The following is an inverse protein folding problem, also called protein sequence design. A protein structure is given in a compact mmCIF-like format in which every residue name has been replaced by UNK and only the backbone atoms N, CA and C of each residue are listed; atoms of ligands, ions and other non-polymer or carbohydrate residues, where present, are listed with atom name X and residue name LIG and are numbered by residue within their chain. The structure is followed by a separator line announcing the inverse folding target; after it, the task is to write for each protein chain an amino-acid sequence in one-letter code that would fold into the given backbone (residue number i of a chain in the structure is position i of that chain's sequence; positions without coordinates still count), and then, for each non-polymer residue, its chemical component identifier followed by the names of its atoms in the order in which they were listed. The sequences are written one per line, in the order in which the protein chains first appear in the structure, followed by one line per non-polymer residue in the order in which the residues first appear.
data_IF_299386596633
#
_entry.id   IF_299386596633
#
_cell.length_a   1.000
_cell.length_b   1.000
_cell.length_c   1.000
_cell.angle_alpha   90.00
_cell.angle_beta   90.00
_cell.angle_gamma   90.00
#
_symmetry.space_group_name_H-M   'P 1'
#
loop_
_entity.id
_entity.type
_entity.pdbx_description
1 polymer ?
#
# COMPACT_ATOMS: atom_id res chain seq x y z
N UNK A 1 7.89 24.88 -1.65
CA UNK A 1 7.33 24.85 -0.59
C UNK A 1 5.87 23.94 -0.64
N UNK A 2 5.50 23.27 -0.48
CA UNK A 2 3.92 22.66 0.22
C UNK A 2 3.60 23.72 1.11
N UNK A 3 2.60 23.82 0.63
CA UNK A 3 1.94 25.43 1.55
C UNK A 3 1.37 24.45 2.80
N UNK A 4 1.26 24.94 4.26
CA UNK A 4 1.70 24.17 5.12
C UNK A 4 -0.31 24.37 5.45
N UNK A 5 -0.95 23.06 5.67
CA UNK A 5 -2.75 22.98 6.08
C UNK A 5 -2.74 23.43 7.53
N UNK A 6 -3.56 24.71 7.50
CA UNK A 6 -4.15 25.22 8.64
C UNK A 6 -5.03 24.75 8.76
N UNK A 7 -5.26 24.32 10.00
CA UNK A 7 -6.30 23.38 10.92
C UNK A 7 -7.13 24.86 11.85
N UNK A 8 -8.03 25.02 11.86
CA UNK A 8 -8.32 26.20 12.85
C UNK A 8 -9.15 25.64 13.90
N UNK A 9 -10.21 24.76 14.30
CA UNK A 9 -10.78 24.49 14.60
C UNK A 9 -10.15 22.30 14.56
N UNK A 10 -10.88 22.06 15.37
CA UNK A 10 -10.37 20.77 16.17
C UNK A 10 -11.99 20.62 17.51
N UNK A 11 -12.16 19.44 18.20
CA UNK A 11 -12.95 19.28 18.86
C UNK A 11 -11.99 17.73 19.56
N UNK A 12 -12.12 18.11 21.63
CA UNK A 12 -11.73 17.09 21.68
C UNK A 12 -12.88 16.07 22.03
N UNK A 13 -12.47 14.88 22.69
CA UNK A 13 -13.40 13.65 23.05
C UNK A 13 -11.87 13.31 24.33
N UNK A 14 -12.85 12.94 25.09
CA UNK A 14 -12.69 11.73 26.42
C UNK A 14 -13.30 10.76 27.24
N UNK A 15 -12.76 9.62 27.35
CA UNK A 15 -13.57 8.68 28.38
C UNK A 15 -12.84 8.10 28.88
N UNK A 16 -13.45 7.57 30.39
CA UNK A 16 -12.85 6.74 31.19
C UNK A 16 -12.39 5.22 30.41
N UNK A 17 -13.58 5.09 29.05
CA UNK A 17 -13.07 3.61 28.30
C UNK A 17 -11.55 3.98 27.54
N UNK A 18 -11.25 5.08 26.97
CA UNK A 18 -9.94 5.54 26.06
C UNK A 18 -8.75 5.32 27.32
N UNK A 19 -8.89 5.24 28.27
CA UNK A 19 -7.86 4.88 29.41
C UNK A 19 -7.69 3.32 29.12
N UNK A 20 -8.28 2.63 29.37
CA UNK A 20 -8.22 1.31 29.37
C UNK A 20 -7.10 0.85 28.33
N UNK A 21 -6.91 1.53 27.25
CA UNK A 21 -5.94 1.40 25.91
C UNK A 21 -5.03 2.46 26.37
N UNK A 22 -4.66 3.27 27.27
CA UNK A 22 -3.71 3.87 27.91
C UNK A 22 -3.84 5.48 26.70
N UNK A 23 -4.83 5.91 26.21
CA UNK A 23 -5.48 7.16 25.28
C UNK A 23 -5.90 7.85 26.69
N UNK A 24 -5.53 9.17 26.83
CA UNK A 24 -6.22 10.23 27.37
C UNK A 24 -7.21 11.04 27.03
N UNK A 25 -6.43 11.42 25.39
CA UNK A 25 -7.44 12.85 25.35
C UNK A 25 -7.44 12.10 23.30
N UNK A 26 -8.32 12.83 22.92
CA UNK A 26 -8.81 12.24 21.16
C UNK A 26 -9.08 13.57 20.27
N UNK A 27 -8.02 14.01 19.48
CA UNK A 27 -8.58 15.54 18.98
C UNK A 27 -8.33 15.01 17.56
N UNK A 28 -9.88 15.36 17.19
CA UNK A 28 -10.20 15.14 16.07
C UNK A 28 -10.68 16.34 15.24
N UNK A 29 -9.71 16.66 14.42
CA UNK A 29 -9.99 18.27 12.98
C UNK A 29 -10.79 17.49 11.82
N UNK A 30 -11.93 18.23 11.65
CA UNK A 30 -12.22 18.07 10.27
C UNK A 30 -11.03 18.56 9.55
N UNK A 31 -11.12 18.32 8.06
CA UNK A 31 -10.00 18.82 7.20
C UNK A 31 -11.07 18.82 6.02
N UNK A 32 -11.11 19.84 4.80
CA UNK A 32 -11.78 20.56 3.19
C UNK A 32 -10.72 20.60 2.88
N UNK A 33 -10.93 19.95 1.58
CA UNK A 33 -10.44 20.99 0.44
C UNK A 33 -9.07 19.74 -0.13
N UNK A 34 -8.24 19.22 0.85
CA UNK A 34 -7.08 18.44 0.54
C UNK A 34 -7.54 17.08 -0.43
N UNK A 35 -6.61 16.76 -1.15
CA UNK A 35 -6.95 15.95 -2.38
C UNK A 35 -5.66 15.04 -2.07
N UNK A 36 -5.96 13.46 -1.81
CA UNK A 36 -4.42 12.51 -1.69
C UNK A 36 -4.79 11.69 -2.74
N UNK A 37 -3.62 11.11 -3.14
CA UNK A 37 -3.57 10.09 -4.30
C UNK A 37 -2.36 8.79 -3.79
N UNK A 38 -1.88 8.99 -2.53
CA UNK A 38 -1.13 7.93 -2.44
C UNK A 38 -1.02 8.27 -0.53
N UNK A 39 -0.73 6.74 -0.05
CA UNK A 39 -0.45 6.55 1.43
C UNK A 39 1.16 7.73 1.30
N UNK A 40 1.59 8.41 0.85
CA UNK A 40 2.89 9.33 1.13
C UNK A 40 1.80 10.80 1.13
N UNK A 41 1.02 10.79 -0.33
CA UNK A 41 0.38 12.40 -0.15
C UNK A 41 -0.44 12.53 1.61
N UNK A 42 -0.84 11.15 1.91
CA UNK A 42 -1.76 11.05 3.02
C UNK A 42 -0.94 11.27 4.23
N UNK A 43 0.70 10.82 4.38
CA UNK A 43 1.44 10.80 5.47
C UNK A 43 2.16 12.28 5.45
N UNK A 44 2.57 12.72 4.27
CA UNK A 44 2.71 14.21 4.29
C UNK A 44 1.48 14.99 4.86
N UNK A 45 0.01 15.24 4.40
CA UNK A 45 -0.51 15.54 5.35
C UNK A 45 -0.95 15.49 6.72
N UNK A 46 -1.12 14.22 7.14
CA UNK A 46 -0.72 13.84 8.81
C UNK A 46 0.09 14.68 9.11
N UNK A 47 1.72 14.80 8.78
CA UNK A 47 2.77 15.73 9.16
C UNK A 47 2.63 17.39 8.82
N UNK A 48 1.79 17.60 7.83
CA UNK A 48 1.06 19.20 8.01
C UNK A 48 0.12 19.29 9.18
N UNK A 49 -0.40 18.47 9.40
CA UNK A 49 -1.41 18.29 10.55
C UNK A 49 -1.26 18.49 11.55
N UNK A 50 -0.06 17.40 12.35
CA UNK A 50 0.26 17.43 13.39
C UNK A 50 0.99 19.30 13.98
N UNK A 51 1.77 19.20 12.91
CA UNK A 51 2.79 21.11 13.02
C UNK A 51 1.30 22.03 13.39
N UNK A 52 0.24 21.87 12.11
CA UNK A 52 -0.68 22.74 12.48
C UNK A 52 -1.65 23.23 13.55
N UNK A 53 -1.65 21.85 14.54
CA UNK A 53 -2.69 21.35 15.54
C UNK A 53 -1.64 21.52 16.64
N UNK A 54 -0.60 21.47 16.86
CA UNK A 54 0.46 21.18 18.08
C UNK A 54 1.66 22.40 17.98
N UNK A 55 1.78 23.55 19.41
CA UNK A 55 3.01 23.93 19.47
C UNK A 55 4.77 22.95 19.73
N UNK A 56 5.51 22.75 19.36
CA UNK A 56 6.52 22.47 19.73
C UNK A 56 6.58 20.75 20.34
N UNK A 57 5.56 19.93 19.26
CA UNK A 57 5.62 18.72 19.32
C UNK A 57 7.20 18.00 19.33
N UNK A 58 7.99 17.17 20.23
CA UNK A 58 9.15 16.59 19.60
C UNK A 58 9.48 16.03 18.42
N UNK A 59 10.24 16.57 17.57
CA UNK A 59 10.51 15.73 16.61
C UNK A 59 10.14 14.60 15.67
N UNK A 60 9.17 13.25 16.12
CA UNK A 60 9.07 12.28 15.77
C UNK A 60 8.88 12.25 14.10
N UNK A 61 9.30 11.56 13.70
CA UNK A 61 8.76 11.37 12.19
C UNK A 61 7.19 10.65 12.43
N UNK A 62 6.89 10.87 11.23
CA UNK A 62 5.63 10.25 11.09
C UNK A 62 5.78 8.98 10.39
N UNK A 63 5.55 7.72 10.81
CA UNK A 63 5.53 6.70 10.19
C UNK A 63 4.56 6.17 10.33
N UNK A 64 4.08 5.29 8.98
CA UNK A 64 2.83 5.08 8.44
C UNK A 64 2.87 3.07 9.27
N UNK A 65 1.68 2.75 10.04
CA UNK A 65 1.37 1.76 10.30
C UNK A 65 0.28 1.26 9.71
N UNK A 66 -0.55 1.34 9.19
CA UNK A 66 -1.56 0.58 8.32
C UNK A 66 -2.60 1.63 7.68
N UNK A 67 -3.23 0.88 6.56
CA UNK A 67 -4.53 1.57 5.89
C UNK A 67 -5.29 0.79 5.68
N UNK A 68 -6.79 0.56 5.96
CA UNK A 68 -8.38 -0.15 6.06
C UNK A 68 -9.10 0.70 4.99
N UNK A 69 -9.98 -0.42 3.79
CA UNK A 69 -10.89 0.23 3.54
C UNK A 69 -12.41 0.23 4.79
N UNK A 70 -13.03 1.08 4.62
CA UNK A 70 -14.14 1.05 5.37
C UNK A 70 -15.37 1.83 4.55
N UNK A 71 -15.60 0.58 3.80
CA UNK A 71 -17.10 0.01 2.82
C UNK A 71 -16.53 0.66 1.76
N UNK A 72 -17.24 1.63 0.84
CA UNK A 72 -16.75 2.02 -0.92
C UNK A 72 -16.10 3.16 -0.94
N UNK A 73 -16.46 4.00 0.13
CA UNK A 73 -16.13 5.41 -0.07
C UNK A 73 -15.16 6.03 1.00
N UNK A 74 -14.33 5.48 2.13
CA UNK A 74 -13.78 6.04 2.70
C UNK A 74 -12.17 4.90 3.13
N UNK A 75 -11.10 5.66 3.40
CA UNK A 75 -10.19 4.67 3.81
C UNK A 75 -9.76 5.21 4.95
N UNK A 76 -9.21 4.42 5.78
CA UNK A 76 -9.02 4.99 7.22
C UNK A 76 -7.07 4.30 7.15
N UNK A 77 -5.99 6.07 7.12
CA UNK A 77 -5.05 5.81 7.34
C UNK A 77 -4.47 5.58 8.52
N UNK A 78 -3.30 4.95 9.33
CA UNK A 78 -2.79 4.87 11.01
C UNK A 78 -1.20 5.06 10.85
N UNK A 79 -1.19 6.00 11.50
CA UNK A 79 0.55 6.34 11.38
C UNK A 79 0.64 6.32 13.14
N UNK A 80 1.72 6.17 13.41
CA UNK A 80 2.53 6.86 14.96
C UNK A 80 3.62 7.74 14.66
N UNK A 81 3.28 8.75 15.65
CA UNK A 81 4.64 9.78 15.91
C UNK A 81 4.96 8.71 17.07
N UNK A 82 6.64 8.66 17.17
CA UNK A 82 7.32 8.28 18.45
C UNK A 82 7.24 9.48 19.09
N UNK A 83 7.53 9.25 20.30
CA UNK A 83 7.19 10.48 21.44
C UNK A 83 8.60 10.37 22.69
N UNK A 84 8.36 9.09 23.14
CA UNK A 84 9.00 8.55 24.25
C UNK A 84 9.64 6.77 23.69
N UNK A 85 10.43 6.31 24.62
CA UNK A 85 10.63 4.61 23.84
C UNK A 85 9.53 3.84 23.78
N UNK A 86 8.37 4.05 24.54
CA UNK A 86 7.41 3.31 24.79
C UNK A 86 5.90 4.14 24.35
N UNK A 87 6.20 5.03 23.49
CA UNK A 87 5.30 6.03 23.51
C UNK A 87 4.96 7.09 22.34
N UNK A 88 3.93 7.04 21.49
CA UNK A 88 3.67 7.52 20.40
C UNK A 88 2.25 8.07 20.36
N UNK A 89 1.92 8.68 19.62
CA UNK A 89 1.21 9.71 19.23
C UNK A 89 0.57 8.81 17.79
N UNK A 90 -0.93 8.86 18.33
CA UNK A 90 -1.29 7.87 16.89
C UNK A 90 -2.10 8.71 16.33
N UNK A 91 -2.24 8.87 15.18
CA UNK A 91 -2.53 9.63 14.15
C UNK A 91 -3.29 8.94 13.00
N UNK A 92 -4.95 9.44 12.85
CA UNK A 92 -5.55 8.65 11.70
C UNK A 92 -5.92 9.64 11.02
N UNK A 93 -5.81 9.34 9.70
CA UNK A 93 -6.67 10.43 8.88
C UNK A 93 -7.63 9.39 7.72
N UNK A 94 -8.52 9.88 7.81
CA UNK A 94 -10.22 9.39 7.34
C UNK A 94 -9.90 10.61 5.67
N UNK A 95 -9.91 9.79 4.70
CA UNK A 95 -10.16 9.93 3.48
C UNK A 95 -11.22 9.73 2.94
N UNK A 96 -11.89 10.37 2.14
CA UNK A 96 -13.32 9.78 1.56
C UNK A 96 -13.39 9.83 -0.29
N UNK A 97 -13.07 8.82 -0.77
CA UNK A 97 -12.90 8.76 -2.06
C UNK A 97 -11.06 9.32 -2.10
N UNK A 98 -10.76 10.64 -2.78
CA UNK A 98 -9.69 10.84 -2.96
C UNK A 98 -9.14 12.29 -2.14
N UNK A 99 -9.99 12.74 -1.36
CA UNK A 99 -10.27 13.75 -0.28
C UNK A 99 -9.96 13.73 1.28
N UNK A 100 -9.05 14.12 1.74
CA UNK A 100 -9.12 13.86 3.33
C UNK A 100 -10.51 14.83 3.75
N UNK A 101 -10.61 13.96 4.69
CA UNK A 101 -12.26 14.66 5.49
C UNK A 101 -11.74 14.72 6.89
N UNK A 102 -10.58 13.99 7.33
CA UNK A 102 -11.04 14.15 8.96
C UNK A 102 -9.11 13.81 9.11
N UNK A 103 -8.18 14.30 10.56
CA UNK A 103 -7.83 14.08 10.26
C UNK A 103 -7.23 14.09 12.75
N UNK A 104 -7.38 12.77 13.45
CA UNK A 104 -7.24 12.64 14.65
C UNK A 104 -5.96 12.00 15.09
N UNK A 105 -5.61 12.49 16.64
CA UNK A 105 -4.70 12.12 17.08
C UNK A 105 -5.25 11.39 18.73
N UNK A 106 -4.66 10.57 18.85
CA UNK A 106 -4.75 9.70 20.26
C UNK A 106 -3.38 10.50 20.59
N UNK A 107 -3.61 11.58 22.22
CA UNK A 107 -2.51 11.40 23.03
C UNK A 107 -2.43 10.02 24.38
N UNK A 108 -1.36 9.45 24.44
CA UNK A 108 -1.42 8.46 25.35
C UNK A 108 -0.89 9.61 26.42
N UNK A 109 -1.37 8.52 27.97
CA UNK A 109 -1.14 9.07 29.25
C UNK A 109 0.47 9.69 29.56
N UNK A 110 0.43 10.59 29.83
CA UNK A 110 2.05 11.22 30.29
C UNK A 110 2.84 11.77 29.00
N UNK A 111 2.34 12.21 28.01
CA UNK A 111 2.63 12.67 26.98
C UNK A 111 1.20 14.29 27.16
N UNK A 112 2.41 15.39 27.38
CA UNK A 112 1.70 16.69 27.02
C UNK A 112 1.47 17.06 25.86
N UNK A 113 0.61 17.73 25.03
CA UNK A 113 0.30 18.92 24.05
C UNK A 113 -0.11 20.24 23.86
N UNK A 114 0.59 20.82 23.17
CA UNK A 114 -0.44 21.99 23.62
C UNK A 114 -1.27 22.70 22.12
N UNK A 115 -2.22 22.13 22.12
CA UNK A 115 -2.81 22.74 20.58
C UNK A 115 -2.54 24.11 20.58
N UNK A 116 -2.07 24.40 18.88
CA UNK A 116 -1.54 25.82 18.76
C UNK A 116 -3.77 26.31 17.96
N UNK A 117 -4.34 25.25 17.89
CA UNK A 117 -5.54 25.88 17.01
C UNK A 117 -7.04 25.43 18.19
N UNK A 118 -8.25 25.92 17.84
CA UNK A 118 -9.60 26.16 18.76
C UNK A 118 -9.47 24.55 19.43
N UNK A 119 -9.78 24.39 20.30
CA UNK A 119 -10.34 22.90 20.31
C UNK A 119 -11.72 23.21 21.31
N UNK A 120 -13.01 22.79 20.60
CA UNK A 120 -14.06 22.40 21.12
C UNK A 120 -14.24 21.22 22.04
N UNK A 121 -15.05 20.92 23.00
CA UNK A 121 -15.64 20.39 23.40
C UNK A 121 -17.00 19.22 22.35
N UNK A 122 -16.68 17.81 22.09
CA UNK A 122 -17.38 17.09 21.14
C UNK A 122 -19.13 17.49 21.45
N UNK A 123 -20.01 18.01 20.35
CA UNK A 123 -21.47 17.76 20.89
C UNK A 123 -21.84 17.10 19.98
N UNK A 124 -22.61 15.51 20.82
CA UNK A 124 -23.14 14.74 19.64
C UNK A 124 -24.53 14.96 18.87
N UNK A 125 -25.42 16.03 19.84
CA UNK A 125 -26.45 16.57 19.49
C UNK A 125 -26.18 16.98 17.72
N UNK A 126 -25.36 17.79 17.52
CA UNK A 126 -25.35 17.96 15.87
C UNK A 126 -25.14 16.47 15.39
N UNK A 127 -24.67 15.66 15.30
CA UNK A 127 -24.60 14.29 14.38
C UNK A 127 -26.31 13.24 15.21
N UNK A 128 -26.85 13.72 15.55
CA UNK A 128 -27.86 13.13 15.62
C UNK A 128 -28.83 13.91 14.89
N UNK A 129 -28.74 15.18 14.45
CA UNK A 129 -29.69 15.74 13.69
C UNK A 129 -29.38 16.09 12.30
N UNK A 130 -27.98 15.91 12.09
CA UNK A 130 -27.33 15.97 10.28
C UNK A 130 -26.79 14.75 10.05
N UNK A 131 -27.04 14.52 8.54
CA UNK A 131 -26.96 13.30 7.79
C UNK A 131 -25.92 13.80 6.90
N UNK A 132 -24.44 13.31 6.86
CA UNK A 132 -23.12 13.64 6.27
C UNK A 132 -23.25 12.93 4.84
N UNK A 133 -24.28 12.28 4.62
CA UNK A 133 -23.55 11.12 2.93
C UNK A 133 -25.24 11.55 2.01
N UNK A 134 -25.04 11.73 1.19
CA UNK A 134 -26.28 11.28 -0.09
C UNK A 134 -25.03 9.96 -1.09
N UNK A 135 -25.79 9.07 -1.14
CA UNK A 135 -25.08 7.76 -1.57
C UNK A 135 -25.28 7.84 -3.21
N UNK A 136 -23.88 7.73 -3.85
CA UNK A 136 -24.20 7.68 -5.02
C UNK A 136 -23.26 6.30 -5.50
N UNK A 137 -24.16 5.48 -6.38
CA UNK A 137 -23.49 4.24 -7.25
C UNK A 137 -23.16 4.38 -9.00
N UNK A 138 -22.01 3.61 -8.98
CA UNK A 138 -21.57 2.36 -9.10
C UNK A 138 -20.72 2.33 -10.91
N UNK A 139 -20.37 1.49 -10.69
CA UNK A 139 -19.75 0.47 -12.04
C UNK A 139 -19.44 -0.97 -11.43
N UNK A 140 -19.31 -1.55 -12.96
CA UNK A 140 -19.28 -2.99 -12.96
C UNK A 140 -17.78 -3.25 -12.20
N UNK A 141 -18.14 -4.34 -10.53
CA UNK A 141 -16.95 -5.09 -10.16
C UNK A 141 -16.96 -6.27 -10.43
N UNK A 142 -15.52 -6.71 -10.06
CA UNK A 142 -15.48 -7.92 -10.45
C UNK A 142 -16.06 -8.64 -8.81
N UNK A 143 -16.80 -10.22 -9.38
CA UNK A 143 -17.45 -10.42 -8.24
C UNK A 143 -16.71 -10.91 -6.90
N UNK A 144 -17.35 -10.16 -5.57
CA UNK A 144 -16.51 -10.56 -4.80
C UNK A 144 -16.07 -8.91 -4.23
N UNK A 145 -15.77 -8.24 -5.03
CA UNK A 145 -14.63 -7.02 -5.24
C UNK A 145 -15.53 -6.10 -4.61
N UNK A 146 -14.77 -4.84 -4.42
CA UNK A 146 -15.17 -3.03 -3.52
C UNK A 146 -13.88 -2.46 -4.90
N UNK A 147 -14.64 -1.35 -5.60
CA UNK A 147 -13.90 -0.63 -5.62
C UNK A 147 -13.25 0.60 -4.78
N UNK A 148 -12.17 0.92 -3.99
CA UNK A 148 -11.28 1.85 -3.60
C UNK A 148 -10.60 2.88 -4.05
N UNK A 149 -9.90 4.04 -3.47
CA UNK A 149 -9.41 4.97 -4.59
C UNK A 149 -8.10 4.73 -4.19
N UNK A 150 -7.55 4.67 -2.75
CA UNK A 150 -6.06 3.78 -2.47
C UNK A 150 -5.79 2.62 -2.44
N UNK A 151 -5.36 2.22 -2.98
CA UNK A 151 -4.91 0.44 -2.13
C UNK A 151 -4.17 0.15 -0.91
N UNK A 152 -4.78 -0.95 -0.16
CA UNK A 152 -4.37 -1.20 1.17
C UNK A 152 -2.86 -1.56 0.60
N UNK A 153 -2.05 -1.11 2.08
CA UNK A 153 -0.69 -1.65 1.55
C UNK A 153 -0.78 -2.56 2.69
N UNK A 154 -0.09 -3.97 1.91
CA UNK A 154 0.13 -4.93 2.81
C UNK A 154 1.80 -5.05 2.75
N UNK A 155 2.39 -5.06 3.89
CA UNK A 155 3.77 -5.58 3.74
C UNK A 155 3.82 -7.18 5.16
N UNK A 156 3.14 -8.09 4.95
CA UNK A 156 3.03 -8.80 5.88
C UNK A 156 4.47 -9.08 7.00
N UNK A 157 5.78 -9.48 5.89
CA UNK A 157 6.57 -9.63 6.68
C UNK A 157 7.50 -8.18 7.28
N UNK A 158 6.75 -6.98 7.21
CA UNK A 158 7.41 -5.91 7.09
C UNK A 158 8.11 -5.14 5.93
N UNK A 159 8.37 -3.91 5.87
CA UNK A 159 8.86 -2.95 4.85
C UNK A 159 10.51 -3.06 5.08
N UNK A 160 11.21 -4.21 4.14
CA UNK A 160 12.90 -4.02 3.84
C UNK A 160 13.43 -2.69 4.01
N UNK A 161 14.37 -2.67 4.09
CA UNK A 161 15.27 -1.12 3.77
C UNK A 161 16.12 -1.74 2.77
N UNK A 162 16.21 -0.94 1.73
CA UNK A 162 16.97 -0.90 0.55
C UNK A 162 18.24 -0.41 0.62
N UNK A 163 18.89 -0.86 0.26
CA UNK A 163 20.18 -0.32 -0.23
C UNK A 163 20.40 -0.38 -1.94
N UNK A 164 20.03 0.49 -2.55
CA UNK A 164 20.33 0.51 -3.85
C UNK A 164 21.94 -0.46 -4.15
N UNK A 165 22.99 -0.08 -3.55
CA UNK A 165 24.07 -0.56 -4.22
C UNK A 165 24.42 -1.54 -3.89
N UNK A 166 23.34 -2.41 -3.09
CA UNK A 166 23.70 -4.11 -3.55
C UNK A 166 22.29 -4.51 -3.67
N UNK A 167 21.48 -4.07 -3.81
CA UNK A 167 20.23 -4.73 -4.54
C UNK A 167 20.59 -4.82 -6.19
N UNK A 168 20.27 -6.34 -6.44
CA UNK A 168 20.00 -7.00 -7.86
C UNK A 168 18.96 -7.64 -8.12
N UNK A 169 18.37 -7.68 -9.21
CA UNK A 169 17.60 -8.89 -9.41
C UNK A 169 17.99 -9.96 -10.20
N UNK A 170 17.67 -10.77 -9.77
CA UNK A 170 18.75 -12.21 -10.44
C UNK A 170 17.40 -13.31 -11.50
N UNK A 171 17.81 -13.07 -12.51
CA UNK A 171 17.16 -14.21 -13.49
C UNK A 171 17.84 -15.05 -13.77
N UNK A 172 17.09 -16.21 -13.25
CA UNK A 172 18.09 -17.66 -13.08
C UNK A 172 17.28 -18.88 -13.21
N UNK A 173 17.66 -20.23 -12.72
CA UNK A 173 17.30 -21.27 -12.81
C UNK A 173 17.55 -22.00 -14.12
N UNK A 174 15.87 -22.64 -14.69
CA UNK A 174 15.72 -23.30 -15.92
C UNK A 174 16.04 -22.71 -17.47
N UNK A 175 17.35 -21.57 -17.61
CA UNK A 175 17.38 -20.77 -18.27
C UNK A 175 18.64 -21.43 -19.17
N UNK A 176 18.41 -20.24 -20.72
CA UNK A 176 20.19 -20.60 -21.43
C UNK A 176 21.25 -19.69 -20.56
N UNK A 177 20.73 -18.15 -20.23
CA UNK A 177 21.51 -17.83 -19.71
C UNK A 177 21.32 -16.53 -18.40
N UNK A 178 21.62 -16.92 -17.19
CA UNK A 178 21.21 -16.50 -16.27
C UNK A 178 21.75 -15.07 -16.04
N UNK A 179 21.06 -13.90 -15.82
CA UNK A 179 21.34 -12.78 -15.71
C UNK A 179 21.23 -12.16 -14.77
N UNK A 180 21.91 -11.24 -14.23
CA UNK A 180 22.03 -10.24 -12.92
C UNK A 180 21.35 -8.47 -13.35
N UNK A 181 20.58 -8.16 -13.07
CA UNK A 181 20.43 -6.64 -13.19
C UNK A 181 20.44 -5.65 -12.58
N UNK A 182 20.86 -4.67 -11.89
CA UNK A 182 20.95 -3.68 -11.04
C UNK A 182 19.32 -3.01 -11.23
N UNK A 183 19.27 -1.72 -10.86
CA UNK A 183 17.98 -0.82 -11.75
C UNK A 183 18.14 0.27 -12.92
N UNK A 184 19.63 0.43 -12.79
CA UNK A 184 19.90 1.08 -14.09
C UNK A 184 19.55 -0.02 -15.71
N UNK A 185 19.77 -1.06 -15.40
CA UNK A 185 20.17 -1.86 -16.51
C UNK A 185 18.77 -2.49 -16.87
N UNK A 186 17.33 -2.42 -15.74
CA UNK A 186 16.30 -2.50 -15.52
C UNK A 186 15.28 -1.08 -17.05
N UNK A 187 15.99 0.14 -16.81
CA UNK A 187 15.90 1.57 -17.47
C UNK A 187 16.18 1.16 -18.66
N UNK A 188 17.62 0.76 -18.97
CA UNK A 188 18.11 0.24 -20.14
C UNK A 188 17.77 -0.64 -21.08
N UNK A 189 16.87 -1.59 -20.74
CA UNK A 189 16.27 -2.52 -21.31
C UNK A 189 14.83 -2.11 -22.13
N UNK A 190 14.77 -0.65 -21.45
CA UNK A 190 13.17 -0.53 -21.73
C UNK A 190 11.91 -0.52 -20.62
N UNK A 191 11.56 0.82 -20.53
CA UNK A 191 10.59 0.44 -19.76
C UNK A 191 9.13 1.22 -20.34
N UNK A 192 8.52 0.19 -20.33
CA UNK A 192 6.81 0.42 -20.77
C UNK A 192 5.60 0.55 -19.34
N UNK A 193 4.69 1.39 -20.03
CA UNK A 193 3.43 1.66 -18.98
C UNK A 193 2.57 1.06 -19.40
N UNK A 194 2.14 -0.13 -18.55
CA UNK A 194 0.75 -0.31 -18.35
C UNK A 194 -0.57 0.39 -17.48
N UNK A 195 -1.67 0.86 -18.02
CA UNK A 195 -3.04 1.32 -17.01
C UNK A 195 -3.53 0.01 -16.69
N UNK A 196 -4.26 -0.09 -15.52
CA UNK A 196 -4.71 -1.49 -14.99
C UNK A 196 -5.33 -1.28 -13.53
N UNK A 197 -6.40 -2.20 -13.62
CA UNK A 197 -7.18 -2.39 -12.55
C UNK A 197 -6.13 -3.53 -11.69
N UNK A 198 -6.06 -3.09 -10.36
CA UNK A 198 -5.72 -3.92 -9.29
C UNK A 198 -6.47 -4.60 -8.65
N UNK A 199 -6.21 -5.59 -8.17
CA UNK A 199 -7.32 -6.38 -7.58
C UNK A 199 -6.67 -7.35 -6.13
N UNK A 200 -7.24 -6.77 -4.81
CA UNK A 200 -6.89 -7.65 -3.57
C UNK A 200 -8.03 -8.92 -3.51
N UNK A 201 -7.25 -9.61 -3.10
CA UNK A 201 -8.01 -11.24 -2.71
C UNK A 201 -8.89 -11.00 -1.50
N UNK A 202 -8.83 -10.03 -0.65
CA UNK A 202 -9.83 -9.37 0.50
C UNK A 202 -10.91 -8.57 0.18
N UNK A 203 -10.80 -8.38 -1.13
CA UNK A 203 -12.03 -7.63 -1.75
C UNK A 203 -11.95 -6.41 -2.17
N UNK A 204 -11.18 -6.11 -2.27
CA UNK A 204 -11.17 -4.64 -2.66
C UNK A 204 -10.66 -4.30 -4.23
N UNK A 205 -10.71 -3.38 -4.62
CA UNK A 205 -9.93 -3.32 -6.34
C UNK A 205 -9.71 -1.62 -6.21
N UNK A 206 -8.72 -1.64 -6.93
CA UNK A 206 -8.27 0.11 -7.25
C UNK A 206 -8.45 0.47 -8.87
N UNK A 207 -8.83 1.34 -9.38
CA UNK A 207 -8.91 1.91 -10.77
C UNK A 207 -7.90 2.59 -11.70
N UNK A 208 -7.74 1.82 -12.77
CA UNK A 208 -7.16 2.97 -13.44
C UNK A 208 -5.45 3.19 -12.70
N UNK A 209 -4.23 2.57 -12.47
CA UNK A 209 -3.37 2.37 -11.84
C UNK A 209 -2.26 2.70 -13.07
N UNK A 210 -1.37 3.72 -13.10
CA UNK A 210 -0.19 2.83 -13.83
C UNK A 210 0.73 2.73 -13.58
N UNK A 211 1.21 1.76 -13.84
CA UNK A 211 2.27 0.74 -13.48
C UNK A 211 3.49 0.87 -15.04
N UNK A 212 4.85 1.15 -14.64
CA UNK A 212 5.69 1.11 -15.95
C UNK A 212 6.93 0.76 -15.58
N UNK A 213 7.57 -0.53 -16.31
CA UNK A 213 8.69 -0.90 -15.89
C UNK A 213 9.29 -1.82 -17.02
N UNK A 214 10.01 -2.94 -17.09
CA UNK A 214 10.05 -4.37 -18.03
C UNK A 214 9.69 -4.83 -18.12
N UNK A 215 8.73 -5.32 -19.61
CA UNK A 215 7.78 -6.43 -19.59
C UNK A 215 8.27 -7.68 -19.46
N UNK A 216 8.09 -8.62 -18.85
CA UNK A 216 7.93 -9.94 -18.39
C UNK A 216 8.59 -10.65 -19.84
N UNK A 217 8.06 -10.69 -20.69
CA UNK A 217 8.36 -11.55 -22.41
C UNK A 217 9.43 -10.53 -22.52
N UNK A 218 10.38 -9.11 -22.24
CA UNK A 218 11.65 -8.74 -22.80
C UNK A 218 12.52 -9.51 -21.75
N UNK A 219 12.17 -9.65 -20.50
CA UNK A 219 13.37 -10.89 -19.72
C UNK A 219 12.91 -12.12 -20.12
N UNK A 220 12.19 -12.65 -20.61
CA UNK A 220 12.03 -14.02 -20.84
C UNK A 220 12.99 -14.13 -22.11
N UNK A 221 12.53 -12.80 -22.88
CA UNK A 221 13.71 -13.17 -24.23
C UNK A 221 15.62 -12.97 -23.92
N UNK A 222 15.67 -12.31 -22.98
CA UNK A 222 16.82 -11.80 -22.12
C UNK A 222 17.75 -13.00 -22.37
N UNK A 223 16.61 -14.31 -20.91
CA UNK A 223 17.61 -15.03 -20.43
C UNK A 223 17.15 -16.69 -21.25
N UNK A 224 16.18 -16.42 -22.46
CA UNK A 224 15.80 -17.52 -23.09
C UNK A 224 15.98 -18.92 -21.82
N UNK A 225 14.35 -18.80 -21.11
CA UNK A 225 14.05 -20.25 -20.67
C UNK A 225 14.05 -21.09 -21.05
N UNK A 226 14.39 -22.42 -21.07
CA UNK A 226 14.56 -24.28 -21.36
C UNK A 226 12.56 -24.40 -21.62
N UNK A 227 12.56 -25.38 -22.43
CA UNK A 227 11.06 -25.72 -22.86
C UNK A 227 10.68 -26.37 -21.41
N UNK A 228 11.37 -26.82 -20.71
CA UNK A 228 10.73 -27.38 -19.28
C UNK A 228 10.15 -26.96 -18.70
N UNK A 229 10.33 -25.51 -18.69
CA UNK A 229 10.05 -24.82 -17.67
C UNK A 229 7.99 -24.39 -17.81
N UNK A 230 7.33 -24.44 -16.46
CA UNK A 230 6.35 -24.81 -16.26
C UNK A 230 6.50 -23.33 -14.90
N UNK A 231 6.61 -23.36 -14.40
CA UNK A 231 7.06 -21.74 -13.55
C UNK A 231 7.82 -20.96 -13.33
N UNK A 232 7.42 -20.46 -12.53
CA UNK A 232 7.90 -18.79 -12.53
C UNK A 232 8.44 -18.64 -10.58
N UNK A 233 9.03 -18.76 -9.68
CA UNK A 233 8.84 -18.89 -8.42
C UNK A 233 10.05 -17.34 -8.02
N UNK A 234 9.37 -16.16 -7.50
CA UNK A 234 9.84 -14.87 -7.46
C UNK A 234 10.04 -14.66 -5.96
N UNK A 235 10.99 -14.37 -5.11
CA UNK A 235 11.75 -13.79 -4.01
C UNK A 235 11.75 -12.78 -3.88
N UNK A 236 11.48 -11.97 -2.53
CA UNK A 236 11.22 -10.29 -2.11
C UNK A 236 12.51 -10.65 -0.71
N UNK A 237 12.84 -9.36 -0.87
CA UNK A 237 13.99 -8.80 0.14
C UNK A 237 13.54 -9.41 1.67
N UNK A 238 12.69 -9.32 1.74
CA UNK A 238 11.58 -8.98 2.81
C UNK A 238 11.63 -10.43 3.42
N UNK A 239 12.09 -11.57 2.02
CA UNK A 239 11.49 -12.84 2.49
C UNK A 239 10.42 -13.30 1.61
N UNK A 240 9.49 -12.43 1.33
CA UNK A 240 8.33 -13.17 1.19
C UNK A 240 8.58 -13.91 -0.43
N UNK A 241 7.82 -14.49 -0.67
CA UNK A 241 8.13 -15.29 -2.04
C UNK A 241 6.22 -15.75 -2.42
N UNK A 242 5.90 -16.22 -4.15
CA UNK A 242 5.26 -16.24 -4.57
C UNK A 242 5.71 -17.15 -5.89
N UNK A 243 4.91 -18.40 -6.33
CA UNK A 243 4.68 -19.09 -7.72
C UNK A 243 3.68 -18.79 -8.38
N UNK A 244 4.13 -18.87 -9.92
CA UNK A 244 3.04 -18.33 -11.06
C UNK A 244 3.27 -19.62 -11.70
N UNK A 245 2.66 -19.80 -12.94
CA UNK A 245 2.71 -20.61 -14.21
C UNK A 245 3.36 -19.49 -14.90
N UNK A 246 4.18 -20.11 -15.73
CA UNK A 246 5.41 -20.00 -16.53
C UNK A 246 4.40 -19.32 -17.94
N UNK A 247 3.05 -19.31 -18.19
CA UNK A 247 2.01 -18.51 -19.18
C UNK A 247 1.57 -17.70 -18.56
N UNK A 248 1.29 -17.80 -17.48
CA UNK A 248 0.72 -16.27 -16.89
C UNK A 248 1.22 -15.58 -16.39
N UNK A 249 2.91 -15.55 -15.76
CA UNK A 249 3.99 -14.88 -15.70
C UNK A 249 4.35 -13.78 -17.41
N UNK A 250 4.23 -15.12 -18.68
CA UNK A 250 4.70 -14.24 -19.99
C UNK A 250 3.19 -13.71 -20.84
N UNK A 251 2.12 -13.21 -19.97
CA UNK A 251 0.68 -12.45 -20.10
C UNK A 251 1.04 -11.24 -20.78
N UNK A 252 0.37 -10.54 -22.13
CA UNK A 252 0.64 -8.95 -21.77
C UNK A 252 0.25 -8.29 -21.30
N UNK A 253 0.90 -7.12 -20.47
CA UNK A 253 0.41 -5.98 -19.75
C UNK A 253 1.07 -6.91 -18.03
N UNK A 254 2.27 -7.78 -18.21
CA UNK A 254 2.91 -8.29 -16.84
C UNK A 254 3.96 -7.72 -17.12
N UNK A 255 4.53 -7.13 -15.70
CA UNK A 255 5.95 -5.66 -15.55
C UNK A 255 6.17 -6.58 -14.41
N UNK A 256 8.09 -6.41 -14.78
CA UNK A 256 9.13 -5.87 -13.77
C UNK A 256 8.47 -4.22 -13.19
N UNK A 257 7.68 -3.25 -12.62
CA UNK A 257 7.57 -2.26 -12.59
C UNK A 257 8.58 -1.92 -11.36
N UNK A 258 9.26 -0.51 -12.25
CA UNK A 258 10.04 0.21 -11.43
C UNK A 258 9.24 1.65 -11.04
N UNK A 259 8.18 1.87 -12.12
CA UNK A 259 7.51 3.14 -11.29
C UNK A 259 5.81 3.26 -11.16
N UNK A 260 4.95 3.74 -10.46
CA UNK A 260 3.66 3.68 -10.21
C UNK A 260 3.14 5.19 -10.34
N UNK A 261 2.51 5.83 -11.29
CA UNK A 261 1.68 6.92 -11.41
C UNK A 261 2.87 7.97 -11.96
N UNK A 262 3.68 7.68 -12.85
CA UNK A 262 4.47 8.34 -13.29
C UNK A 262 5.52 8.93 -12.37
N UNK A 263 6.12 8.01 -11.34
CA UNK A 263 7.01 8.27 -10.40
C UNK A 263 7.52 7.22 -10.14
N UNK A 264 9.01 7.28 -9.57
CA UNK A 264 9.41 6.15 -9.50
C UNK A 264 8.99 4.70 -8.04
N UNK A 265 8.66 4.30 -7.78
CA UNK A 265 7.90 3.13 -6.56
C UNK A 265 8.49 3.76 -5.09
N UNK A 266 7.36 4.26 -4.31
CA UNK A 266 7.80 4.10 -2.98
C UNK A 266 8.25 3.21 -2.56
N UNK A 267 8.81 3.11 -1.48
CA UNK A 267 9.40 1.59 -0.49
C UNK A 267 7.80 1.23 -0.02
N UNK A 268 6.88 1.68 0.03
CA UNK A 268 5.85 0.50 0.60
C UNK A 268 5.08 -0.03 -0.68
N UNK A 269 4.88 0.77 -2.07
CA UNK A 269 4.86 0.06 -3.26
C UNK A 269 5.51 -0.89 -3.75
N UNK A 270 6.52 -1.09 -3.15
CA UNK A 270 8.19 -2.01 -3.43
C UNK A 270 9.06 -1.83 -4.25
N UNK A 271 9.76 -0.03 -4.25
CA UNK A 271 10.87 0.23 -4.22
C UNK A 271 11.98 -0.85 -4.14
N UNK A 272 12.88 -1.14 -5.10
CA UNK A 272 12.94 -0.68 -6.59
C UNK A 272 12.46 -0.96 -7.57
N UNK A 273 11.96 -2.50 -7.39
CA UNK A 273 11.17 -3.10 -8.16
C UNK A 273 9.93 -3.85 -7.98
N UNK A 274 8.72 -3.87 -8.52
CA UNK A 274 8.16 -4.87 -8.06
C UNK A 274 7.41 -5.72 -9.19
N UNK A 275 6.92 -6.76 -8.99
CA UNK A 275 5.99 -7.59 -9.93
C UNK A 275 4.57 -7.56 -10.08
N UNK A 276 4.55 -7.15 -11.39
CA UNK A 276 2.67 -6.55 -11.49
C UNK A 276 1.99 -7.64 -12.55
N UNK A 277 1.26 -8.16 -12.16
CA UNK A 277 0.46 -9.16 -12.91
C UNK A 277 -1.02 -9.02 -13.05
N UNK A 278 -1.38 -7.90 -14.15
CA UNK A 278 -2.62 -7.71 -14.02
C UNK A 278 -4.04 -8.25 -13.70
N UNK A 279 -3.91 -9.51 -14.21
CA UNK A 279 -5.09 -10.32 -14.43
C UNK A 279 -4.60 -11.06 -13.14
N UNK A 280 -4.35 -11.20 -12.13
CA UNK A 280 -3.81 -11.74 -11.03
C UNK A 280 -4.16 -11.21 -9.57
N UNK A 281 -4.53 -11.82 -8.41
CA UNK A 281 -4.98 -11.10 -7.75
C UNK A 281 -3.47 -10.49 -6.82
N UNK A 282 -3.54 -9.81 -6.41
CA UNK A 282 -2.64 -9.22 -5.65
C UNK A 282 -1.57 -9.34 -5.04
N UNK A 283 -1.68 -10.58 -4.58
CA UNK A 283 -0.67 -11.33 -3.59
C UNK A 283 0.73 -12.19 -4.62
N UNK A 284 -0.21 -12.15 -6.06
CA UNK A 284 1.28 -12.35 -7.15
C UNK A 284 2.35 -11.59 -7.66
N UNK A 285 1.73 -10.41 -7.37
CA UNK A 285 2.31 -9.04 -8.06
C UNK A 285 3.19 -8.80 -6.54
N UNK A 286 4.42 -9.62 -6.23
CA UNK A 286 5.28 -9.59 -5.24
C UNK A 286 5.84 -8.22 -5.42
N UNK A 287 6.27 -7.36 -4.25
CA UNK A 287 7.01 -6.64 -4.20
C UNK A 287 8.26 -6.50 -3.60
N UNK A 288 9.78 -5.86 -3.57
CA UNK A 288 10.52 -5.93 -3.23
C UNK A 288 11.53 -6.94 -3.87
N UNK A 289 11.42 -7.05 -5.32
CA UNK A 289 11.98 -8.60 -5.86
C UNK A 289 13.41 -8.78 -5.47
N UNK A 290 13.74 -9.91 -5.77
CA UNK A 290 15.43 -9.85 -6.00
C UNK A 290 15.51 -10.98 -6.76
N UNK A 291 15.00 -12.47 -6.81
CA UNK A 291 15.20 -13.65 -7.29
C UNK A 291 13.75 -13.87 -8.62
N UNK A 292 14.18 -14.41 -9.30
CA UNK A 292 13.30 -15.21 -10.43
C UNK A 292 13.79 -16.28 -10.92
N UNK A 293 13.44 -17.23 -10.56
CA UNK A 293 13.57 -18.42 -10.79
C UNK A 293 12.98 -19.33 -11.85
N UNK A 294 13.34 -19.94 -13.07
CA UNK A 294 12.71 -20.44 -13.87
C UNK A 294 12.14 -21.68 -13.50
N UNK A 295 11.56 -22.51 -13.58
CA UNK A 295 11.61 -24.06 -12.77
C UNK A 295 10.50 -24.81 -13.24
N UNK A 296 10.85 -26.60 -13.83
CA UNK A 296 9.72 -26.67 -14.22
C UNK A 296 8.69 -27.60 -12.73
N UNK A 297 9.96 -27.37 -11.52
CA UNK A 297 8.95 -28.04 -10.21
C UNK A 297 7.56 -27.18 -9.89
N UNK A 298 6.81 -27.38 -9.59
CA UNK A 298 6.03 -26.54 -8.41
C UNK A 298 6.19 -26.55 -7.28
N UNK A 299 6.42 -25.51 -6.16
CA UNK A 299 6.73 -25.44 -4.91
C UNK A 299 5.76 -24.03 -4.33
N UNK A 300 5.63 -24.41 -3.10
CA UNK A 300 4.31 -23.37 -2.55
C UNK A 300 5.58 -21.81 -2.36
N UNK A 301 4.91 -20.92 -2.52
CA UNK A 301 5.40 -19.19 -1.96
C UNK A 301 4.69 -19.33 -0.98
N UNK A 302 4.88 -17.88 -0.16
CA UNK A 302 4.19 -17.78 1.14
C UNK A 302 2.38 -17.79 1.21
N UNK A 303 1.83 -17.25 0.55
CA UNK A 303 0.00 -17.25 0.39
C UNK A 303 -0.10 -18.78 -0.08
N UNK A 304 0.47 -18.99 -0.94
CA UNK A 304 0.24 -20.70 -1.34
C UNK A 304 0.34 -21.79 0.01
N UNK A 305 1.57 -21.43 0.58
CA UNK A 305 1.99 -22.51 1.69
C UNK A 305 0.58 -22.65 2.38
N UNK A 306 -0.29 -21.77 2.29
CA UNK A 306 -1.52 -20.73 3.63
C UNK A 306 -2.97 -21.54 2.91
N UNK A 307 -2.75 -22.26 1.89
CA UNK A 307 -3.76 -22.41 1.61
C UNK A 307 -4.37 -21.24 0.12
N UNK A 308 -3.57 -20.14 -0.27
CA UNK A 308 -4.36 -19.57 -1.42
C UNK A 308 -3.72 -20.36 -2.46
N UNK A 309 -4.59 -20.23 -3.78
CA UNK A 309 -4.84 -20.24 -4.92
C UNK A 309 -2.98 -20.60 -5.56
N UNK A 310 -2.86 -21.68 -6.42
CA UNK A 310 -1.45 -21.41 -6.93
C UNK A 310 -1.38 -20.48 -8.50
N UNK A 311 -2.40 -20.23 -8.96
CA UNK A 311 -2.62 -19.10 -10.19
C UNK A 311 -3.02 -18.33 -9.64
N UNK A 312 -4.06 -17.99 -9.27
CA UNK A 312 -4.97 -16.46 -8.61
C UNK A 312 -5.51 -15.88 -9.52
N UNK A 313 -6.07 -16.25 -10.80
CA UNK A 313 -6.95 -15.17 -11.82
C UNK A 313 -8.17 -14.84 -10.49
N UNK A 314 -7.99 -13.45 -11.00
CA UNK A 314 -9.39 -12.66 -10.79
C UNK A 314 -10.86 -12.97 -11.40
N UNK A 315 -10.75 -13.33 -12.31
CA UNK A 315 -12.02 -13.11 -13.46
C UNK A 315 -12.56 -15.05 -12.87
N UNK A 316 -11.80 -15.54 -12.27
CA UNK A 316 -12.23 -16.84 -12.17
C UNK A 316 -12.42 -17.45 -10.41
N UNK A 317 -12.21 -16.25 -10.16
CA UNK A 317 -12.52 -16.03 -8.41
C UNK A 317 -11.73 -17.25 -8.05
N UNK A 318 -10.00 -17.37 -7.81
CA UNK A 318 -9.16 -18.53 -7.31
C UNK A 318 -8.79 -17.95 -6.66
N UNK A 319 -9.53 -17.62 -5.32
CA UNK A 319 -8.47 -17.18 -4.15
C UNK A 319 -8.28 -18.35 -3.11
N UNK A 320 -8.35 -19.52 -3.09
CA UNK A 320 -8.17 -20.63 -2.63
C UNK A 320 -8.18 -21.75 -3.25
N UNK A 321 -6.65 -22.62 -2.62
CA UNK A 321 -6.71 -23.97 -2.91
C UNK A 321 -8.14 -24.96 -2.78
N UNK A 322 -8.52 -25.69 -4.20
CA UNK A 322 -9.49 -27.04 -3.82
C UNK A 322 -8.45 -28.24 -2.94
N UNK A 323 -9.62 -28.72 -2.68
CA UNK A 323 -9.15 -30.11 -1.89
C UNK A 323 -9.69 -31.04 -2.84
#
# INVERSE_FOLDING_TARGET
MRRLLLIRACYETSSSGLGLKGVVRVIDCPVSGVEVRSVLEVRDLAESALRSVFRGLPGGRVIFDSNEAIGYTHTLHRFRVPVKPDKYIGVRVVVHYKRAVRVLFTIPLGVDVKPACRIATYNPELDLTETTTKREAGGETPRGQVYIDIPVVYAILGVPEVDLSKWVLRLEGLVEKSTVLTLPDLYELGVEGVKVDFHCVTGWSVRELNFAGVSTRKLVELVKPLDTVKWVYVESLDGYSTIIPYEEFTREGSLVAVEMDNKPLDTLHGYPARLVIPHLYGWKSAKWITRIVFTSEYRDGYWEALGYHPRGRVDLEERFKRT
#
